data_IF_843892693110
#
_entry.id   IF_843892693110
#
_cell.length_a   1.000
_cell.length_b   1.000
_cell.length_c   1.000
_cell.angle_alpha   90.00
_cell.angle_beta   90.00
_cell.angle_gamma   90.00
#
_symmetry.space_group_name_H-M   'P 1'
#
loop_
_entity.id
_entity.type
_entity.pdbx_description
1 polymer ?
#
# COMPACT_ATOMS: atom_id res chain seq x y z
N UNK A 1 7.79 -6.81 -10.10
CA UNK A 1 7.67 -5.08 -10.31
C UNK A 1 7.09 -5.02 -8.99
N UNK A 2 6.82 -4.58 -7.78
CA UNK A 2 6.00 -4.04 -6.87
C UNK A 2 4.93 -3.52 -7.39
N UNK A 3 3.19 -3.72 -6.59
CA UNK A 3 2.40 -3.48 -6.93
C UNK A 3 2.38 -1.37 -5.49
N UNK A 4 1.48 -0.48 -5.89
CA UNK A 4 1.11 0.16 -5.21
C UNK A 4 -0.33 0.95 -5.50
N UNK A 5 -1.00 1.61 -4.46
CA UNK A 5 -2.21 1.73 -4.43
C UNK A 5 -1.93 2.77 -3.80
N UNK A 6 -2.45 4.31 -3.88
CA UNK A 6 -2.86 5.86 -3.30
C UNK A 6 -3.97 6.28 -3.45
N UNK A 7 -4.31 6.75 -2.38
CA UNK A 7 -5.89 7.67 -2.07
C UNK A 7 -5.03 8.99 -1.43
N UNK A 8 -5.39 9.97 -2.50
CA UNK A 8 -4.99 11.81 -2.16
C UNK A 8 -6.41 12.36 -2.14
N UNK A 9 -6.68 13.24 -1.40
CA UNK A 9 -7.80 14.37 -0.96
C UNK A 9 -8.88 13.67 -0.94
N UNK A 10 -8.56 12.71 0.08
CA UNK A 10 -9.40 11.94 1.08
C UNK A 10 -10.92 12.73 1.90
N UNK A 11 -11.82 12.24 1.55
CA UNK A 11 -13.81 12.86 1.61
C UNK A 11 -14.21 12.05 1.86
N UNK A 12 -14.82 12.43 2.75
CA UNK A 12 -15.70 11.33 3.90
C UNK A 12 -15.02 10.55 5.01
N UNK A 13 -15.38 8.80 4.92
CA UNK A 13 -15.07 8.14 6.02
C UNK A 13 -13.63 7.66 5.60
N UNK A 14 -12.62 7.69 6.23
CA UNK A 14 -11.50 7.53 6.18
C UNK A 14 -11.15 5.66 6.49
N UNK A 15 -11.91 5.37 7.06
CA UNK A 15 -11.81 3.96 7.62
C UNK A 15 -12.20 3.01 6.23
N UNK A 16 -13.54 3.39 5.83
CA UNK A 16 -14.37 3.01 4.48
C UNK A 16 -13.00 2.90 3.41
N UNK A 17 -12.70 4.28 2.94
CA UNK A 17 -11.72 4.44 2.11
C UNK A 17 -10.00 3.83 2.40
N UNK A 18 -9.67 3.44 3.51
CA UNK A 18 -8.52 2.27 3.94
C UNK A 18 -9.18 1.03 3.36
N UNK A 19 -10.34 0.21 3.95
CA UNK A 19 -10.77 -0.88 3.29
C UNK A 19 -11.26 -1.09 1.76
N UNK A 20 -11.31 0.14 1.20
CA UNK A 20 -11.15 -0.20 -0.07
C UNK A 20 -9.53 0.39 -0.92
N UNK A 21 -8.61 0.90 0.18
CA UNK A 21 -7.61 0.72 -0.37
C UNK A 21 -6.68 -0.29 -0.43
N UNK A 22 -6.65 -1.18 0.71
CA UNK A 22 -6.24 -2.38 1.29
C UNK A 22 -6.63 -3.42 -0.07
N UNK A 23 -8.34 -3.80 -0.24
CA UNK A 23 -8.68 -4.28 -1.51
C UNK A 23 -8.05 -4.14 -2.54
N UNK A 24 -7.98 -2.96 -2.94
CA UNK A 24 -7.36 -2.60 -4.31
C UNK A 24 -5.86 -3.38 -4.32
N UNK A 25 -5.10 -3.06 -3.42
CA UNK A 25 -3.44 -3.47 -2.72
C UNK A 25 -3.57 -4.70 -3.17
N UNK A 26 -4.46 -5.75 -2.99
CA UNK A 26 -4.28 -6.74 -2.52
C UNK A 26 -4.21 -7.72 -3.85
N UNK A 27 -5.05 -7.02 -4.89
CA UNK A 27 -5.04 -7.41 -6.44
C UNK A 27 -3.96 -7.11 -6.87
N UNK A 28 -3.11 -6.33 -6.49
CA UNK A 28 -1.56 -6.59 -6.29
C UNK A 28 -0.89 -7.17 -6.22
N UNK A 29 -0.95 -7.66 -5.60
CA UNK A 29 0.01 -8.42 -4.37
C UNK A 29 0.74 -9.74 -5.33
N UNK A 30 0.28 -10.26 -6.78
CA UNK A 30 1.08 -10.76 -7.24
C UNK A 30 2.03 -10.25 -7.82
N UNK A 31 2.11 -9.27 -7.85
CA UNK A 31 3.31 -7.70 -8.22
C UNK A 31 4.59 -7.80 -7.32
N UNK A 32 4.22 -7.99 -6.11
CA UNK A 32 4.95 -8.14 -4.87
C UNK A 32 4.70 -9.16 -3.40
N UNK A 33 4.87 -10.44 -3.90
CA UNK A 33 4.33 -11.18 -2.81
C UNK A 33 5.20 -11.39 -1.51
N UNK A 34 6.30 -10.75 -1.21
CA UNK A 34 7.43 -10.75 -0.15
C UNK A 34 6.61 -9.99 1.21
N UNK A 35 6.18 -8.59 0.95
CA UNK A 35 5.82 -7.88 1.98
C UNK A 35 4.40 -7.08 1.67
N UNK A 36 3.64 -6.78 2.73
CA UNK A 36 2.57 -5.55 1.59
C UNK A 36 2.72 -4.39 3.20
N UNK A 37 2.68 -3.16 2.94
CA UNK A 37 2.72 -2.48 3.93
C UNK A 37 1.41 -0.97 3.37
N UNK A 38 1.03 -0.50 4.50
CA UNK A 38 0.44 0.77 4.20
C UNK A 38 0.62 2.07 5.04
N UNK A 39 0.55 2.55 4.59
CA UNK A 39 0.48 4.44 5.62
C UNK A 39 -0.87 4.81 5.24
N UNK A 40 -1.37 5.74 6.70
CA UNK A 40 -2.72 6.28 6.40
C UNK A 40 -2.69 8.21 7.40
N UNK A 41 -3.02 8.87 6.80
CA UNK A 41 -3.23 10.18 7.17
C UNK A 41 -4.41 10.41 7.03
N UNK A 42 -4.72 12.09 7.42
CA UNK A 42 -5.95 12.77 7.33
C UNK A 42 -6.42 12.47 5.72
N UNK A 43 -5.21 12.92 5.18
CA UNK A 43 -5.24 13.55 3.58
C UNK A 43 -4.51 12.46 2.30
N UNK A 44 -4.18 11.45 2.76
CA UNK A 44 -3.64 10.26 2.12
C UNK A 44 -3.59 9.08 2.79
N UNK A 45 -3.87 7.98 1.86
CA UNK A 45 -3.45 6.32 1.90
C UNK A 45 -2.17 5.92 1.24
N UNK A 46 -1.45 5.07 1.60
CA UNK A 46 -0.53 4.75 0.50
C UNK A 46 -0.57 3.16 1.01
N UNK A 47 -0.90 2.26 -0.02
CA UNK A 47 -0.51 1.00 -0.22
C UNK A 47 0.35 0.31 -0.90
N UNK A 48 1.53 -0.32 -0.68
CA UNK A 48 2.62 -1.34 -1.17
C UNK A 48 2.60 -2.95 -0.95
N UNK A 49 2.80 -3.28 -1.90
CA UNK A 49 2.83 -4.89 -2.28
C UNK A 49 4.59 -5.37 -3.06
N UNK A 50 5.23 -5.61 -1.78
CA UNK A 50 6.71 -5.25 -2.20
C UNK A 50 7.01 -6.50 -2.45
N UNK A 51 7.83 -6.58 -3.93
CA UNK A 51 8.73 -7.70 -4.51
C UNK A 51 10.29 -7.31 -3.97
N UNK A 52 10.94 -8.04 -3.01
CA UNK A 52 12.06 -7.68 -2.45
C UNK A 52 13.47 -8.27 -3.22
N UNK A 53 13.82 -6.84 -4.15
CA UNK A 53 14.56 -7.16 -4.98
C UNK A 53 16.65 -6.80 -4.44
N UNK A 54 16.07 -5.49 -3.77
CA UNK A 54 17.59 -5.15 -3.12
C UNK A 54 16.82 -4.46 -1.71
N UNK A 55 18.10 -4.87 -0.74
CA UNK A 55 17.99 -4.92 0.72
C UNK A 55 16.29 -5.65 0.98
N UNK A 56 16.72 -7.00 0.92
CA UNK A 56 15.23 -7.74 1.53
C UNK A 56 15.05 -7.16 3.07
N UNK A 57 15.80 -7.04 3.80
CA UNK A 57 15.31 -7.12 5.51
C UNK A 57 15.16 -5.61 5.91
N UNK A 58 15.58 -4.42 5.09
CA UNK A 58 15.19 -3.20 5.54
C UNK A 58 14.15 -2.19 4.29
N UNK A 59 14.40 -2.57 3.80
CA UNK A 59 13.75 -1.91 2.52
C UNK A 59 12.24 -2.00 2.89
N UNK A 60 11.60 -2.14 3.65
CA UNK A 60 10.12 -1.89 3.79
C UNK A 60 9.45 -0.33 2.86
N UNK A 61 8.50 -0.90 2.87
CA UNK A 61 8.10 0.52 1.57
C UNK A 61 6.15 0.57 2.03
N UNK A 62 5.46 1.83 2.74
CA UNK A 62 5.97 3.46 2.12
C UNK A 62 7.13 3.74 3.15
N UNK A 63 8.12 4.27 2.76
CA UNK A 63 9.03 4.62 3.23
C UNK A 63 9.36 6.11 4.05
#
# INVERSE_FOLDING_TARGET
MCGIVCAFNLKGDNDLIRSNILKMSQKLRHRGPDWSGIYSSENAILAHERLAIVDPTSGKQPI
#
